data_IF_032472143735
#
_entry.id   IF_032472143735
#
_cell.length_a   1.000
_cell.length_b   1.000
_cell.length_c   1.000
_cell.angle_alpha   90.00
_cell.angle_beta   90.00
_cell.angle_gamma   90.00
#
_symmetry.space_group_name_H-M   'P 1'
#
loop_
_entity.id
_entity.type
_entity.pdbx_description
1 polymer ?
#
# COMPACT_ATOMS: atom_id res chain seq x y z
N UNK A 1 12.05 9.17 5.34
CA UNK A 1 10.63 8.96 5.14
C UNK A 1 11.14 7.15 5.06
N UNK A 2 10.12 7.16 6.16
CA UNK A 2 10.06 5.13 6.09
C UNK A 2 8.95 4.36 5.24
N UNK A 3 9.43 3.40 4.96
CA UNK A 3 8.24 3.14 3.67
C UNK A 3 8.17 1.53 4.08
N UNK A 4 7.13 1.05 4.58
CA UNK A 4 6.59 -0.29 4.55
C UNK A 4 6.02 -0.18 3.41
N UNK A 5 6.88 -2.32 3.08
CA UNK A 5 5.93 -2.24 1.39
C UNK A 5 6.39 -3.71 1.36
N UNK A 6 4.96 -4.69 0.88
CA UNK A 6 4.92 -6.10 0.71
C UNK A 6 3.47 -6.49 -0.31
N UNK A 7 3.83 -7.59 -0.56
CA UNK A 7 2.23 -8.07 -1.58
C UNK A 7 1.80 -9.16 -0.62
N UNK A 8 0.43 -8.23 -0.35
CA UNK A 8 -0.70 -9.15 0.63
C UNK A 8 -1.60 -10.57 0.19
N UNK A 9 -1.68 -10.85 1.27
CA UNK A 9 -2.16 -12.43 1.02
C UNK A 9 -1.45 -13.35 0.25
N UNK A 10 -2.41 -14.47 -0.60
CA UNK A 10 -1.62 -15.54 -0.87
C UNK A 10 -0.82 -14.74 -2.37
N UNK A 11 -0.76 -13.80 -2.43
CA UNK A 11 0.02 -13.17 -3.66
C UNK A 11 2.09 -13.42 -3.68
N UNK A 12 2.04 -14.33 -5.30
CA UNK A 12 3.41 -14.49 -4.77
C UNK A 12 4.37 -13.72 -6.06
N UNK A 13 4.17 -12.70 -6.78
CA UNK A 13 4.91 -11.87 -7.35
C UNK A 13 6.06 -10.70 -6.88
N UNK A 14 6.75 -11.84 -6.33
CA UNK A 14 8.64 -11.65 -5.80
C UNK A 14 9.04 -10.34 -6.68
N UNK A 15 8.94 -10.90 -7.80
CA UNK A 15 9.84 -9.85 -9.12
C UNK A 15 9.24 -8.66 -8.63
N UNK A 16 8.06 -8.27 -8.95
CA UNK A 16 7.09 -7.02 -8.93
C UNK A 16 7.58 -6.52 -7.72
N UNK A 17 7.59 -7.02 -6.62
CA UNK A 17 7.80 -6.43 -4.96
C UNK A 17 8.99 -5.93 -5.10
N UNK A 18 9.87 -6.57 -6.17
CA UNK A 18 11.48 -6.23 -5.78
C UNK A 18 11.37 -4.96 -6.15
N UNK A 19 11.33 -4.90 -7.83
CA UNK A 19 10.94 -3.53 -8.63
C UNK A 19 10.04 -2.32 -7.86
N UNK A 20 9.24 -3.17 -7.05
CA UNK A 20 8.76 -1.93 -6.02
C UNK A 20 10.21 -0.69 -5.37
N UNK A 21 10.72 -2.07 -4.43
CA UNK A 21 11.65 -1.79 -3.42
C UNK A 21 12.77 -1.00 -3.91
N UNK A 22 13.39 -1.53 -5.12
CA UNK A 22 14.38 -0.86 -5.73
C UNK A 22 13.92 0.57 -6.16
N UNK A 23 12.52 0.70 -6.79
CA UNK A 23 12.06 2.34 -7.19
C UNK A 23 12.07 2.86 -5.84
N UNK A 24 11.65 2.61 -4.77
CA UNK A 24 11.21 3.67 -3.39
C UNK A 24 13.09 3.99 -3.25
N UNK A 25 13.81 2.63 -3.12
CA UNK A 25 14.92 2.98 -2.39
C UNK A 25 15.58 3.91 -3.64
N UNK A 26 15.66 3.94 -4.48
CA UNK A 26 16.19 5.34 -5.92
C UNK A 26 15.39 6.43 -5.31
N UNK A 27 14.37 6.46 -5.01
CA UNK A 27 13.86 7.63 -4.77
C UNK A 27 14.49 8.41 -3.58
N UNK A 28 15.32 7.56 -2.69
CA UNK A 28 15.51 8.04 -1.06
C UNK A 28 14.61 7.52 0.08
N UNK A 29 13.57 6.69 -0.42
CA UNK A 29 13.35 6.31 0.72
C UNK A 29 13.89 5.42 1.37
N UNK A 30 13.87 4.91 2.85
CA UNK A 30 14.24 4.28 3.80
C UNK A 30 13.14 2.90 3.85
N UNK A 31 13.08 1.71 2.77
CA UNK A 31 12.57 0.62 2.45
C UNK A 31 12.39 -0.30 3.76
N UNK A 32 11.39 -0.92 4.13
CA UNK A 32 11.20 -2.26 5.04
C UNK A 32 10.38 -3.32 4.09
N UNK A 33 10.80 -4.24 3.09
CA UNK A 33 10.12 -4.57 2.64
C UNK A 33 9.58 -6.31 3.46
N UNK A 34 8.15 -6.47 3.53
CA UNK A 34 8.04 -7.73 4.02
C UNK A 34 7.63 -8.86 3.33
N UNK A 35 7.86 -9.02 1.94
CA UNK A 35 7.82 -9.89 1.22
C UNK A 35 6.82 -10.03 -0.05
N UNK A 36 6.68 -11.18 0.14
CA UNK A 36 5.28 -12.09 -0.52
C UNK A 36 4.19 -12.81 0.66
N UNK A 37 3.35 -13.05 0.59
CA UNK A 37 2.62 -13.59 0.82
C UNK A 37 2.32 -13.26 2.74
N UNK A 38 1.98 -11.80 2.76
CA UNK A 38 2.07 -11.43 3.85
C UNK A 38 1.07 -10.76 4.36
N UNK A 39 0.10 -11.07 5.71
CA UNK A 39 -0.98 -10.89 6.30
C UNK A 39 -1.11 -9.28 6.50
N UNK A 40 -2.41 -8.67 6.42
CA UNK A 40 -2.85 -6.98 6.51
C UNK A 40 -1.87 -6.96 8.05
N UNK A 41 -2.06 -7.90 9.09
CA UNK A 41 -1.74 -7.51 10.09
C UNK A 41 -0.30 -7.07 10.57
N UNK A 42 0.46 -8.40 10.09
CA UNK A 42 2.11 -8.07 9.76
C UNK A 42 2.38 -6.72 9.19
N UNK A 43 1.47 -6.68 8.28
CA UNK A 43 1.84 -4.72 7.63
C UNK A 43 1.62 -3.96 8.85
N UNK A 44 0.63 -3.41 9.61
CA UNK A 44 0.38 -3.20 10.62
C UNK A 44 1.39 -3.15 11.83
N UNK A 45 1.69 -4.07 12.30
CA UNK A 45 2.71 -4.44 13.11
C UNK A 45 3.90 -3.48 12.55
N UNK A 46 4.55 -4.04 11.72
CA UNK A 46 6.11 -3.19 10.97
C UNK A 46 5.73 -2.07 10.72
N UNK A 47 4.44 -1.60 10.61
CA UNK A 47 4.21 0.07 10.67
C UNK A 47 4.71 0.54 12.14
N UNK A 48 4.48 -0.29 13.06
CA UNK A 48 4.33 0.36 14.39
C UNK A 48 5.79 0.40 14.68
N UNK A 49 6.16 -1.03 14.52
CA UNK A 49 7.22 -1.00 15.23
C UNK A 49 8.79 -0.49 14.30
N UNK A 50 8.42 -0.12 13.59
CA UNK A 50 9.66 0.72 12.33
C UNK A 50 9.15 2.54 12.82
N UNK A 51 8.02 3.02 13.15
CA UNK A 51 7.42 4.38 13.16
C UNK A 51 7.64 4.76 11.37
N UNK A 52 6.77 4.07 10.75
CA UNK A 52 7.20 4.11 9.39
C UNK A 52 5.89 5.71 8.89
N UNK A 53 6.58 6.21 7.73
CA UNK A 53 5.57 7.31 7.44
C UNK A 53 4.58 6.82 6.71
N UNK A 54 4.84 5.61 6.08
CA UNK A 54 3.46 5.30 4.43
C UNK A 54 4.00 3.18 4.75
N UNK A 55 2.73 3.11 4.23
CA UNK A 55 2.50 1.88 4.12
C UNK A 55 2.36 1.39 2.43
N UNK A 56 2.51 0.78 1.80
CA UNK A 56 2.77 0.65 0.58
C UNK A 56 2.19 -0.53 0.50
N UNK A 57 0.88 -1.25 -0.15
CA UNK A 57 0.29 -2.59 -0.28
C UNK A 57 0.14 -2.88 -1.52
N UNK A 58 0.72 -4.04 -2.13
CA UNK A 58 1.07 -4.33 -3.64
C UNK A 58 -0.27 -5.75 -3.69
N UNK A 59 -0.90 -6.26 -4.65
CA UNK A 59 -1.74 -6.88 -4.71
C UNK A 59 -2.03 -6.90 -6.06
N UNK A 60 -1.24 -8.28 -7.19
CA UNK A 60 -1.67 -8.49 -8.70
C UNK A 60 -2.36 -9.92 -8.81
N UNK A 61 -2.76 -10.56 -7.71
CA UNK A 61 -3.62 -11.53 -8.40
C UNK A 61 -5.32 -11.44 -8.30
N UNK A 62 -5.75 -10.27 -7.82
CA UNK A 62 -7.08 -9.44 -7.81
C UNK A 62 -8.06 -9.88 -6.87
N UNK A 63 -7.17 -10.57 -5.59
CA UNK A 63 -7.46 -10.65 -4.34
C UNK A 63 -7.67 -9.50 -2.81
N UNK A 64 -6.95 -8.56 -3.25
CA UNK A 64 -6.76 -7.26 -2.45
C UNK A 64 -8.18 -6.80 -1.29
N UNK A 65 -9.15 -6.93 -2.18
CA UNK A 65 -10.39 -6.53 -1.71
C UNK A 65 -10.39 -7.63 -0.51
N UNK A 66 -10.44 -8.70 -0.41
CA UNK A 66 -10.96 -9.96 0.46
C UNK A 66 -9.51 -9.15 1.90
N UNK A 67 -8.48 -9.04 1.59
CA UNK A 67 -7.55 -8.59 2.58
C UNK A 67 -7.98 -7.68 3.37
N UNK A 68 -8.08 -6.73 2.15
CA UNK A 68 -8.01 -5.07 3.25
C UNK A 68 -9.38 -4.67 3.18
N UNK A 69 -10.43 -5.67 3.37
CA UNK A 69 -12.17 -5.32 4.13
C UNK A 69 -11.57 -4.61 5.71
N UNK A 70 -10.35 -5.01 5.63
CA UNK A 70 -10.32 -4.77 7.77
C UNK A 70 -9.55 -3.62 7.97
N UNK A 71 -9.11 -2.71 6.85
CA UNK A 71 -8.05 -1.77 7.18
C UNK A 71 -8.81 -0.52 8.30
N UNK A 72 -9.62 -0.38 7.83
CA UNK A 72 -10.75 0.30 8.66
C UNK A 72 -10.75 0.11 10.36
N UNK A 73 -10.81 -1.53 10.79
CA UNK A 73 -11.16 -1.58 11.51
C UNK A 73 -9.83 -1.60 12.32
N UNK A 74 -8.85 -1.95 12.25
CA UNK A 74 -7.12 -2.09 11.96
C UNK A 74 -6.93 -0.45 12.59
N UNK A 75 -7.46 0.15 11.51
CA UNK A 75 -6.96 1.91 11.80
C UNK A 75 -7.84 2.12 13.23
N UNK A 76 -9.03 1.82 13.29
CA UNK A 76 -9.83 2.48 14.79
C UNK A 76 -9.26 1.54 16.04
N UNK A 77 -8.42 0.32 15.65
CA UNK A 77 -7.84 -0.52 16.76
C UNK A 77 -6.89 0.16 17.49
N UNK A 78 -5.86 0.67 16.72
CA UNK A 78 -4.48 1.19 16.42
C UNK A 78 -4.75 2.73 16.84
N UNK A 79 -5.35 3.45 16.32
CA UNK A 79 -6.14 4.41 16.62
C UNK A 79 -4.49 5.80 16.38
N UNK A 80 -4.23 6.41 17.08
CA UNK A 80 -3.35 7.62 16.74
C UNK A 80 -2.10 7.25 16.27
N UNK A 81 -1.65 5.95 16.64
CA UNK A 81 -0.62 5.23 16.29
C UNK A 81 -0.34 5.14 14.67
N UNK A 82 -1.54 4.90 13.47
CA UNK A 82 -1.63 5.13 12.16
C UNK A 82 -2.48 6.83 11.76
N UNK A 83 -2.56 7.25 12.81
CA UNK A 83 -3.36 8.89 11.68
C UNK A 83 -2.48 9.54 11.21
N UNK A 84 -0.88 9.47 11.46
CA UNK A 84 -0.49 9.88 10.27
C UNK A 84 0.73 8.82 9.06
N UNK A 85 0.30 8.15 9.12
CA UNK A 85 0.86 6.90 8.50
C UNK A 85 0.03 7.75 6.65
N UNK A 86 0.55 7.47 5.86
CA UNK A 86 0.15 7.42 4.53
C UNK A 86 -0.23 5.75 4.04
N UNK A 87 -1.69 5.74 3.53
CA UNK A 87 -2.38 3.83 3.19
C UNK A 87 -1.93 4.28 1.89
N UNK A 88 -1.10 3.53 1.29
CA UNK A 88 -1.33 3.37 -0.44
C UNK A 88 -1.76 1.60 -0.72
N UNK A 89 -2.20 1.64 -1.99
CA UNK A 89 -2.28 0.64 -2.55
C UNK A 89 -2.43 0.35 -3.86
N UNK A 90 -2.18 -0.64 -4.40
CA UNK A 90 -1.22 -0.50 -5.88
C UNK A 90 -1.58 -1.87 -6.72
N UNK A 91 -1.26 -2.20 -8.13
CA UNK A 91 -1.35 -3.35 -8.88
C UNK A 91 -2.30 -3.63 -9.22
N UNK A 92 -3.14 -4.95 -9.42
CA UNK A 92 -4.44 -5.23 -10.05
C UNK A 92 -5.08 -5.65 -8.82
N UNK A 93 -5.89 -4.98 -8.22
CA UNK A 93 -6.42 -5.14 -6.96
C UNK A 93 -8.57 -6.20 -7.03
N UNK A 94 -8.65 -6.20 -8.30
CA UNK A 94 -9.52 -7.55 -8.43
C UNK A 94 -9.41 -8.01 -9.50
N UNK A 95 -9.99 -9.60 -9.27
CA UNK A 95 -10.24 -10.59 -10.67
C UNK A 95 -10.87 -9.61 -11.65
N UNK A 96 -10.54 -10.07 -12.75
CA UNK A 96 -11.21 -9.78 -14.34
C UNK A 96 -11.16 -8.67 -15.00
N UNK A 97 -12.57 -7.78 -15.32
CA UNK A 97 -12.17 -6.56 -15.69
C UNK A 97 -13.11 -5.75 -14.98
N UNK A 98 -12.43 -5.12 -13.64
CA UNK A 98 -13.37 -4.67 -13.06
C UNK A 98 -12.31 -2.93 -13.33
N UNK A 99 -13.67 -1.65 -13.14
CA UNK A 99 -13.13 -0.85 -13.75
C UNK A 99 -12.52 0.41 -12.57
N UNK A 100 -11.37 1.16 -13.12
CA UNK A 100 -10.88 1.76 -11.91
C UNK A 100 -11.84 3.04 -11.30
N UNK A 101 -12.83 3.14 -11.89
CA UNK A 101 -13.81 4.24 -11.45
C UNK A 101 -14.90 4.24 -10.16
N UNK A 102 -14.82 2.27 -9.99
CA UNK A 102 -15.17 1.95 -9.16
C UNK A 102 -14.70 0.86 -7.76
N UNK A 103 -13.42 0.59 -8.01
CA UNK A 103 -12.35 0.34 -7.53
C UNK A 103 -11.66 1.17 -6.40
N UNK A 104 -11.05 2.37 -6.91
CA UNK A 104 -10.80 3.38 -6.58
C UNK A 104 -11.63 4.00 -5.28
N UNK A 105 -12.81 4.34 -5.49
CA UNK A 105 -13.73 4.88 -4.22
C UNK A 105 -14.13 4.16 -2.95
N UNK A 106 -14.05 2.68 -3.69
CA UNK A 106 -14.22 1.08 -2.87
C UNK A 106 -13.10 1.09 -1.92
N UNK A 107 -11.66 0.82 -2.11
CA UNK A 107 -10.56 0.82 -1.52
C UNK A 107 -10.20 2.23 -0.77
N UNK A 108 -10.54 3.34 -1.14
CA UNK A 108 -10.36 4.92 -0.17
C UNK A 108 -11.75 4.38 1.08
N UNK A 109 -12.96 4.00 0.58
CA UNK A 109 -13.53 3.61 1.91
C UNK A 109 -13.03 2.81 2.76
N UNK A 110 -12.06 1.99 2.32
CA UNK A 110 -11.59 0.64 3.66
C UNK A 110 -10.28 1.50 4.29
N UNK A 111 -10.14 3.14 3.66
CA UNK A 111 -8.85 3.42 4.55
C UNK A 111 -7.69 4.10 3.75
N UNK A 112 -7.53 3.16 2.84
CA UNK A 112 -6.54 4.17 1.88
C UNK A 112 -6.41 5.52 1.33
N UNK A 113 -5.34 6.06 1.71
CA UNK A 113 -5.40 7.38 0.91
C UNK A 113 -5.02 7.51 -0.77
N UNK A 114 -4.04 6.88 -0.96
CA UNK A 114 -3.30 6.82 -2.37
C UNK A 114 -4.02 4.82 -3.28
N UNK A 115 -4.61 5.30 -4.20
CA UNK A 115 -5.11 3.72 -5.17
C UNK A 115 -5.12 3.77 -6.23
N UNK A 116 -4.24 2.38 -6.56
CA UNK A 116 -3.76 2.59 -7.81
C UNK A 116 -3.88 0.91 -8.56
N UNK A 117 -5.58 1.26 -9.14
CA UNK A 117 -5.55 -0.34 -10.51
C UNK A 117 -5.20 -0.06 -11.42
N UNK A 118 -4.35 -1.16 -11.61
CA UNK A 118 -3.30 -1.24 -12.84
C UNK A 118 -2.76 -0.16 -13.78
N UNK A 119 -2.48 0.76 -13.11
CA UNK A 119 -1.37 2.06 -13.34
C UNK A 119 0.58 1.57 -13.29
N UNK A 120 1.08 2.64 -13.73
CA UNK A 120 2.43 2.02 -14.14
C UNK A 120 3.22 2.91 -12.67
N UNK A 121 3.82 2.04 -12.90
CA UNK A 121 4.41 2.41 -11.01
C UNK A 121 5.24 3.93 -10.52
N UNK A 122 6.09 3.95 -11.86
CA UNK A 122 6.56 5.46 -11.67
C UNK A 122 5.46 6.23 -11.86
N UNK A 123 3.96 6.47 -12.31
CA UNK A 123 3.12 7.28 -12.14
C UNK A 123 2.88 7.20 -10.93
N UNK A 124 2.50 6.22 -10.29
CA UNK A 124 2.08 5.53 -8.85
C UNK A 124 2.81 6.10 -7.89
N UNK A 125 4.02 6.07 -7.82
CA UNK A 125 5.27 6.71 -6.72
C UNK A 125 5.22 8.01 -7.11
N UNK A 126 5.39 8.47 -8.61
CA UNK A 126 5.11 10.06 -8.85
C UNK A 126 4.13 10.91 -7.98
N UNK A 127 2.81 10.21 -8.03
CA UNK A 127 1.76 10.82 -7.34
C UNK A 127 1.67 10.84 -5.88
N UNK A 128 2.63 9.56 -5.15
CA UNK A 128 2.84 9.47 -3.68
C UNK A 128 3.74 10.92 -3.56
N UNK A 129 4.77 10.89 -3.93
CA UNK A 129 5.67 12.19 -3.55
C UNK A 129 4.85 13.42 -3.62
N UNK A 130 4.23 13.57 -4.35
CA UNK A 130 3.54 15.13 -4.52
C UNK A 130 2.54 15.22 -3.16
N UNK A 131 2.03 13.78 -3.31
CA UNK A 131 0.90 13.74 -1.83
C UNK A 131 1.50 13.81 -0.61
N UNK A 132 2.72 13.88 -0.98
CA UNK A 132 3.90 13.88 0.48
C UNK A 132 3.94 15.01 0.75
N UNK A 133 4.55 15.72 -0.41
CA UNK A 133 4.77 17.26 -0.41
C UNK A 133 3.82 17.96 -0.39
N UNK A 134 2.28 17.78 -0.25
CA UNK A 134 1.08 18.74 0.06
C UNK A 134 1.05 18.54 1.77
N UNK A 135 0.85 17.12 2.13
CA UNK A 135 0.54 17.23 3.35
C UNK A 135 2.09 18.16 4.58
N UNK A 136 2.73 18.23 3.87
CA UNK A 136 4.01 19.11 4.50
C UNK A 136 3.61 20.80 4.40
N UNK A 137 2.75 21.43 3.49
CA UNK A 137 2.13 22.37 3.31
C UNK A 137 1.02 22.93 4.26
#
# INVERSE_FOLDING_TARGET
MKVITGVVGNDIHVVANRLIELSLQARGFQVFNLGVNTYLEEFIDAVIETDADILLISSLNGEAEGWCREVKLLKAKYGSMLDNVVFMIGGNLVVGTGNAKDIVPRFKNYGFDLVFHQVDLNTGLDELEKFLEERKR
#
